data_IF_484675158853
#
_entry.id   IF_484675158853
#
_cell.length_a   1.000
_cell.length_b   1.000
_cell.length_c   1.000
_cell.angle_alpha   90.00
_cell.angle_beta   90.00
_cell.angle_gamma   90.00
#
_symmetry.space_group_name_H-M   'P 1'
#
loop_
_entity.id
_entity.type
_entity.pdbx_description
1 polymer ?
#
# COMPACT_ATOMS: atom_id res chain seq x y z
N UNK A 1 29.98 -27.02 -30.21
CA UNK A 1 30.24 -25.90 -30.03
C UNK A 1 29.32 -25.21 -29.25
N UNK A 2 29.85 -24.77 -27.98
CA UNK A 2 29.34 -24.38 -26.98
C UNK A 2 29.36 -22.67 -26.81
N UNK A 3 27.48 -22.09 -26.82
CA UNK A 3 27.58 -20.18 -27.18
C UNK A 3 27.88 -20.04 -25.68
N UNK A 4 28.86 -19.24 -25.35
CA UNK A 4 29.27 -18.31 -24.45
C UNK A 4 27.99 -16.92 -24.53
N UNK A 5 27.05 -16.80 -23.76
CA UNK A 5 26.38 -15.78 -23.31
C UNK A 5 27.20 -14.67 -22.89
N UNK A 6 27.77 -13.87 -23.48
CA UNK A 6 28.46 -12.93 -22.60
C UNK A 6 27.64 -11.88 -21.95
N UNK A 7 28.04 -11.89 -20.75
CA UNK A 7 27.33 -11.24 -19.80
C UNK A 7 27.54 -9.40 -20.15
N UNK A 8 27.34 -8.92 -21.08
CA UNK A 8 27.62 -7.71 -21.28
C UNK A 8 26.34 -6.82 -21.47
N UNK A 9 25.38 -6.91 -21.20
CA UNK A 9 23.84 -6.25 -21.31
C UNK A 9 24.02 -5.62 -20.03
N UNK A 10 24.16 -6.75 -19.18
CA UNK A 10 23.45 -6.38 -17.32
C UNK A 10 24.42 -5.25 -17.28
N UNK A 11 25.47 -4.59 -17.46
CA UNK A 11 26.32 -3.79 -16.71
C UNK A 11 26.45 -2.33 -17.70
N UNK A 12 25.42 -2.13 -18.88
CA UNK A 12 25.16 -1.19 -19.59
C UNK A 12 24.14 0.00 -19.15
N UNK A 13 23.11 -0.93 -18.39
CA UNK A 13 21.86 -0.32 -17.66
C UNK A 13 22.00 0.71 -17.04
N UNK A 14 23.10 0.47 -16.05
CA UNK A 14 23.42 1.22 -14.34
C UNK A 14 23.75 2.84 -14.50
N UNK A 15 23.13 3.51 -16.14
CA UNK A 15 23.84 4.82 -16.27
C UNK A 15 22.68 5.91 -17.40
N UNK A 16 21.46 5.27 -16.97
CA UNK A 16 21.05 6.96 -16.68
C UNK A 16 19.40 6.49 -16.69
N UNK A 17 18.82 7.54 -15.85
CA UNK A 17 17.39 7.82 -15.74
C UNK A 17 16.86 6.81 -14.87
N UNK A 18 15.81 7.48 -13.61
CA UNK A 18 15.49 6.41 -12.71
C UNK A 18 14.43 5.23 -12.92
N UNK A 19 14.42 4.19 -12.04
CA UNK A 19 13.47 3.29 -12.15
C UNK A 19 12.09 3.84 -11.80
N UNK A 20 11.63 4.79 -11.61
CA UNK A 20 10.87 5.24 -10.44
C UNK A 20 9.07 4.61 -10.73
N UNK A 21 7.96 4.53 -10.22
CA UNK A 21 6.87 4.01 -10.67
C UNK A 21 5.76 5.15 -9.54
N UNK A 22 5.18 5.63 -10.17
CA UNK A 22 4.63 6.49 -9.52
C UNK A 22 2.95 6.56 -9.11
N UNK A 23 2.43 6.41 -8.07
CA UNK A 23 0.76 5.78 -7.76
C UNK A 23 -0.11 6.75 -8.40
N UNK A 24 -0.98 6.60 -9.14
CA UNK A 24 -2.08 7.57 -9.37
C UNK A 24 -2.54 8.31 -8.42
N UNK A 25 -2.91 9.64 -8.66
CA UNK A 25 -3.93 10.32 -7.63
C UNK A 25 -5.22 9.75 -6.84
N UNK A 26 -5.68 9.43 -8.44
CA UNK A 26 -7.13 8.16 -8.35
C UNK A 26 -7.60 7.29 -7.64
N UNK A 27 -6.73 6.73 -7.65
CA UNK A 27 -6.26 5.00 -6.58
C UNK A 27 -5.80 5.66 -5.56
N UNK A 28 -5.22 6.76 -5.10
CA UNK A 28 -4.97 7.55 -3.53
C UNK A 28 -6.45 7.74 -2.85
N UNK A 29 -6.58 8.60 -3.80
CA UNK A 29 -8.25 9.62 -3.56
C UNK A 29 -9.16 8.45 -3.30
N UNK A 30 -9.40 7.53 -3.91
CA UNK A 30 -10.29 6.39 -4.04
C UNK A 30 -10.57 5.67 -2.98
N UNK A 31 -8.96 5.47 -2.18
CA UNK A 31 -8.49 4.36 -1.23
C UNK A 31 -9.17 5.43 -0.22
N UNK A 32 -8.60 6.44 0.10
CA UNK A 32 -8.35 7.36 1.10
C UNK A 32 -9.61 7.45 1.68
N UNK A 33 -10.90 8.16 0.67
CA UNK A 33 -12.07 9.02 0.63
C UNK A 33 -13.04 7.85 1.56
N UNK A 34 -13.01 6.60 1.29
CA UNK A 34 -13.05 5.31 1.90
C UNK A 34 -13.08 5.29 3.79
N UNK A 35 -11.95 5.83 3.62
CA UNK A 35 -11.27 5.92 5.16
C UNK A 35 -12.30 7.20 6.25
N UNK A 36 -12.00 8.01 5.18
CA UNK A 36 -12.70 9.44 5.62
C UNK A 36 -14.40 9.06 5.90
N UNK A 37 -15.11 8.37 4.23
CA UNK A 37 -16.59 7.90 4.25
C UNK A 37 -17.21 7.16 5.94
N UNK A 38 -16.19 6.26 6.35
CA UNK A 38 -16.18 5.64 7.63
C UNK A 38 -16.23 6.40 8.48
N UNK A 39 -14.99 7.10 8.91
CA UNK A 39 -14.63 8.40 9.93
C UNK A 39 -13.99 9.83 9.27
N UNK A 40 -15.01 10.21 9.19
CA UNK A 40 -14.74 12.01 8.74
C UNK A 40 -13.75 12.48 9.50
N UNK A 41 -13.03 12.20 11.03
CA UNK A 41 -12.16 12.75 11.64
C UNK A 41 -10.83 11.58 11.75
N UNK A 42 -10.94 10.86 10.77
CA UNK A 42 -9.55 9.74 11.39
C UNK A 42 -7.81 10.24 10.78
N UNK A 43 -8.66 11.46 9.52
CA UNK A 43 -6.76 12.18 9.60
C UNK A 43 -7.14 13.63 10.85
N UNK A 44 -8.02 14.23 11.08
CA UNK A 44 -8.61 15.42 12.35
C UNK A 44 -7.38 14.76 13.19
N UNK A 45 -6.58 16.73 12.83
CA UNK A 45 -5.74 16.72 13.87
C UNK A 45 -4.15 15.60 14.32
N UNK A 46 -4.43 14.67 13.45
CA UNK A 46 -3.21 14.15 13.09
C UNK A 46 -1.98 14.46 12.35
N UNK A 47 -0.63 14.56 12.21
CA UNK A 47 0.73 14.32 11.52
C UNK A 47 0.42 12.83 10.71
N UNK A 48 0.44 13.49 9.39
CA UNK A 48 0.80 12.49 8.49
C UNK A 48 2.15 12.68 7.70
N UNK A 49 2.68 11.58 7.12
CA UNK A 49 3.81 11.35 7.01
C UNK A 49 3.91 10.24 5.56
N UNK A 50 4.43 10.60 4.21
CA UNK A 50 4.17 10.73 3.35
C UNK A 50 5.66 10.30 2.66
N UNK A 51 6.57 9.32 3.36
CA UNK A 51 8.21 9.38 2.75
C UNK A 51 7.71 8.85 0.87
N UNK A 52 8.68 9.46 0.20
CA UNK A 52 8.31 9.50 -1.43
C UNK A 52 9.63 9.88 -1.52
N UNK A 53 10.57 9.22 -3.05
CA UNK A 53 11.40 9.62 -3.57
C UNK A 53 11.14 10.91 -4.04
N UNK A 54 10.06 11.82 -4.84
CA UNK A 54 10.19 13.08 -4.78
C UNK A 54 8.75 13.63 -4.48
N UNK A 55 8.80 14.38 -4.02
CA UNK A 55 7.63 14.83 -2.64
C UNK A 55 6.99 16.10 -4.41
N UNK A 56 7.46 16.74 -5.14
CA UNK A 56 6.96 17.23 -6.08
C UNK A 56 5.81 16.49 -6.99
N UNK A 57 6.56 15.17 -7.21
CA UNK A 57 5.57 14.41 -8.33
C UNK A 57 5.00 13.01 -7.67
N UNK A 58 4.99 12.72 -6.13
CA UNK A 58 4.56 12.56 -5.33
C UNK A 58 2.54 12.45 -5.13
N UNK A 59 1.80 12.14 -5.96
CA UNK A 59 0.45 12.19 -5.95
C UNK A 59 0.29 11.73 -3.89
N UNK A 60 0.82 11.47 -3.29
CA UNK A 60 0.40 11.29 -2.03
C UNK A 60 1.23 12.75 -1.47
N UNK A 61 1.86 13.41 -1.46
CA UNK A 61 1.39 14.43 -1.05
C UNK A 61 1.04 15.77 -1.62
N UNK A 62 0.84 15.49 -2.67
CA UNK A 62 -0.44 16.55 -3.73
C UNK A 62 -2.19 15.68 -3.13
N UNK A 63 -2.27 15.16 -2.88
CA UNK A 63 -3.85 14.44 -2.28
C UNK A 63 -3.79 14.94 -1.09
N UNK A 64 -3.11 14.74 -0.19
CA UNK A 64 -2.92 15.46 1.37
C UNK A 64 -3.05 16.83 1.49
N UNK A 65 -1.92 17.33 0.25
CA UNK A 65 -2.21 19.15 0.74
C UNK A 65 -2.69 19.48 0.31
N UNK A 66 -2.99 19.16 -0.82
CA UNK A 66 -4.53 19.88 -1.51
C UNK A 66 -5.86 19.51 -0.71
N UNK A 67 -6.04 18.41 0.18
CA UNK A 67 -7.07 18.48 0.91
C UNK A 67 -6.52 19.02 2.66
N UNK A 68 -5.26 19.62 3.00
CA UNK A 68 -4.94 19.50 4.27
C UNK A 68 -5.95 20.45 5.37
N UNK A 69 -6.71 21.16 5.17
CA UNK A 69 -7.63 21.87 5.76
C UNK A 69 -9.04 20.97 5.28
N UNK A 70 -9.14 20.61 4.56
CA UNK A 70 -10.77 19.88 4.25
C UNK A 70 -10.66 18.82 5.43
N UNK A 71 -10.12 18.07 5.36
CA UNK A 71 -9.81 16.58 6.37
C UNK A 71 -9.08 17.17 7.62
N UNK A 72 -8.82 18.42 8.08
CA UNK A 72 -8.50 18.61 9.12
C UNK A 72 -7.53 18.65 9.86
N UNK A 73 -5.95 18.04 8.61
CA UNK A 73 -5.07 17.91 9.29
C UNK A 73 -3.83 18.49 9.99
N UNK A 74 -2.79 18.37 10.88
CA UNK A 74 -2.03 18.70 11.58
C UNK A 74 -1.26 19.58 11.19
N UNK A 75 -0.14 18.71 10.31
CA UNK A 75 0.68 18.85 10.06
C UNK A 75 0.90 17.61 8.80
N UNK A 76 1.66 17.49 7.58
CA UNK A 76 1.99 16.89 6.61
C UNK A 76 4.01 16.96 6.60
N UNK A 77 3.98 15.74 6.78
CA UNK A 77 5.48 15.51 6.90
C UNK A 77 6.07 14.83 5.26
N UNK A 78 6.73 15.01 4.46
CA UNK A 78 7.14 14.40 3.47
C UNK A 78 8.75 14.11 3.29
N UNK A 79 9.66 13.50 2.84
CA UNK A 79 10.90 13.30 2.12
C UNK A 79 10.75 13.00 0.85
N UNK A 80 12.38 13.38 0.59
CA UNK A 80 12.34 12.84 -1.12
C UNK A 80 13.44 11.53 -0.49
N UNK A 81 14.06 10.87 -1.64
CA UNK A 81 15.24 10.09 -1.98
C UNK A 81 16.55 10.64 -2.48
N UNK A 82 17.51 10.26 -2.48
CA UNK A 82 18.72 10.82 -3.78
C UNK A 82 18.79 9.24 -4.34
N UNK A 83 18.62 10.02 -6.00
CA UNK A 83 18.81 11.30 -6.50
C UNK A 83 17.29 11.63 -6.96
N UNK A 84 16.53 12.57 -6.43
CA UNK A 84 15.65 13.14 -6.75
C UNK A 84 16.04 13.61 -7.71
N UNK A 85 15.47 13.94 -9.21
CA UNK A 85 16.07 14.82 -10.20
C UNK A 85 15.07 15.62 -10.57
N UNK A 86 14.60 16.32 -9.71
CA UNK A 86 13.34 17.01 -9.98
C UNK A 86 13.20 18.33 -8.45
N UNK A 87 13.07 17.54 -7.26
CA UNK A 87 12.94 18.61 -6.01
C UNK A 87 14.27 19.48 -6.40
N UNK A 88 15.63 19.32 -7.17
CA UNK A 88 16.59 20.08 -6.94
C UNK A 88 16.84 20.72 -8.32
N UNK A 89 15.77 21.03 -9.62
CA UNK A 89 15.89 21.57 -10.71
C UNK A 89 14.75 22.18 -11.21
N UNK A 90 13.39 22.09 -10.29
CA UNK A 90 12.02 22.81 -10.91
C UNK A 90 12.41 23.80 -10.11
N UNK A 91 13.39 24.14 -8.81
CA UNK A 91 13.55 25.30 -8.19
C UNK A 91 14.46 25.87 -8.85
N UNK A 92 15.30 25.64 -9.55
CA UNK A 92 16.18 26.65 -10.42
C UNK A 92 15.41 27.64 -11.41
N UNK A 93 14.93 26.64 -11.79
CA UNK A 93 13.77 27.57 -13.01
C UNK A 93 12.47 28.55 -12.13
N UNK A 94 12.63 28.98 -11.11
CA UNK A 94 11.48 29.88 -9.89
C UNK A 94 12.67 30.81 -9.00
N UNK A 95 13.60 30.72 -9.31
CA UNK A 95 14.79 31.72 -8.31
C UNK A 95 15.35 32.89 -8.78
N UNK A 96 14.75 34.19 -8.76
CA UNK A 96 15.18 35.84 -8.78
C UNK A 96 15.90 36.04 -7.70
N UNK A 97 16.23 35.49 -6.09
CA UNK A 97 16.24 36.63 -5.51
C UNK A 97 17.57 35.72 -4.86
N UNK A 98 18.39 36.54 -4.89
CA UNK A 98 19.99 36.58 -4.95
C UNK A 98 20.52 36.01 -3.61
N UNK A 99 19.99 36.38 -2.77
CA UNK A 99 20.13 35.61 -1.06
C UNK A 99 19.58 33.88 -0.86
N UNK A 100 19.32 33.73 -1.58
CA UNK A 100 18.65 32.08 -1.73
C UNK A 100 20.02 31.03 -2.60
N UNK A 101 20.24 31.98 -3.45
CA UNK A 101 21.00 31.56 -4.34
C UNK A 101 23.19 31.26 -3.30
N UNK A 102 23.33 31.98 -2.80
CA UNK A 102 24.13 31.49 -1.77
C UNK A 102 23.98 30.07 -1.24
N UNK A 103 22.93 30.22 -0.59
CA UNK A 103 22.84 29.25 -0.07
C UNK A 103 22.45 27.68 -0.57
N UNK A 104 22.06 27.93 -1.80
CA UNK A 104 22.17 26.90 -2.86
C UNK A 104 23.40 26.57 -4.26
N UNK A 105 24.04 27.62 -4.01
CA UNK A 105 25.42 27.25 -4.40
C UNK A 105 26.41 26.37 -3.56
N UNK A 106 26.11 26.66 -2.68
CA UNK A 106 26.95 25.79 -1.52
C UNK A 106 26.54 24.00 -1.08
N UNK A 107 25.26 24.07 -1.30
CA UNK A 107 24.19 22.88 -1.17
C UNK A 107 24.84 21.83 -2.39
N UNK A 108 25.08 20.73 -1.88
CA UNK A 108 25.13 19.76 -3.01
C UNK A 108 23.87 19.39 -3.83
N UNK A 109 24.05 19.28 -4.80
CA UNK A 109 22.73 19.20 -6.13
C UNK A 109 22.24 17.87 -6.06
N UNK A 110 22.52 16.74 -4.46
CA UNK A 110 22.10 15.45 -4.51
C UNK A 110 22.03 15.04 -3.48
N UNK A 111 21.55 16.30 -2.70
CA UNK A 111 21.10 15.73 -1.07
C UNK A 111 19.53 15.32 -0.83
N UNK A 112 19.06 14.43 -0.16
CA UNK A 112 17.82 14.49 0.15
C UNK A 112 16.98 15.67 0.82
N UNK A 113 15.84 15.68 0.58
CA UNK A 113 15.09 16.97 1.14
C UNK A 113 14.03 16.36 1.98
N UNK A 114 13.17 17.33 3.29
CA UNK A 114 12.33 17.14 4.01
C UNK A 114 11.22 18.48 4.03
N UNK A 115 9.85 18.26 3.83
CA UNK A 115 9.27 19.23 3.87
C UNK A 115 8.22 19.20 5.23
N UNK A 116 8.02 20.17 5.45
CA UNK A 116 6.80 20.30 6.52
C UNK A 116 5.64 21.13 6.16
N UNK A 117 4.80 20.76 5.97
CA UNK A 117 3.54 21.91 6.02
C UNK A 117 2.69 21.44 7.51
N UNK A 118 2.73 22.98 7.57
CA UNK A 118 1.91 22.75 9.18
C UNK A 118 0.45 23.80 8.63
N UNK A 119 0.44 24.87 7.48
CA UNK A 119 -0.87 25.76 7.29
C UNK A 119 -0.55 25.49 5.78
N UNK A 120 -2.00 25.69 5.06
CA UNK A 120 -1.59 26.02 3.47
C UNK A 120 -2.92 27.44 3.55
N UNK A 121 -3.16 28.18 2.17
CA UNK A 121 -3.74 28.70 2.11
C UNK A 121 -3.54 29.50 0.30
N UNK A 122 -4.47 30.23 -0.19
CA UNK A 122 -3.87 30.83 -1.25
C UNK A 122 -3.17 32.24 -1.02
N UNK A 123 -2.28 32.04 -1.40
CA UNK A 123 -1.28 32.97 -1.00
C UNK A 123 -1.33 34.16 -2.46
N UNK A 124 -1.71 34.05 -3.81
CA UNK A 124 -1.46 34.91 -4.45
C UNK A 124 -2.45 35.84 -5.12
N UNK A 125 -3.77 35.16 -4.37
CA UNK A 125 -4.79 36.31 -4.28
C UNK A 125 -5.95 35.96 -5.35
N UNK A 126 -6.11 34.74 -6.31
CA UNK A 126 -6.64 34.02 -7.21
C UNK A 126 -8.03 33.83 -6.75
N UNK A 127 -8.72 33.30 -5.56
CA UNK A 127 -9.41 32.56 -4.71
C UNK A 127 -9.55 31.02 -4.75
N UNK A 128 -8.05 30.70 -5.36
CA UNK A 128 -7.98 28.88 -5.75
C UNK A 128 -7.41 28.84 -5.27
N UNK A 129 -7.08 27.30 -4.19
CA UNK A 129 -5.48 27.11 -3.53
C UNK A 129 -5.26 25.89 -4.18
N UNK A 130 -3.80 25.75 -4.81
CA UNK A 130 -3.49 25.19 -5.67
C UNK A 130 -1.90 24.71 -5.18
N UNK A 131 -0.90 23.91 -6.49
CA UNK A 131 0.18 23.40 -5.84
C UNK A 131 1.61 24.50 -6.00
N UNK A 132 0.91 25.63 -6.90
CA UNK A 132 1.93 26.80 -7.12
C UNK A 132 1.32 27.32 -5.65
N UNK A 133 0.63 27.91 -4.79
CA UNK A 133 0.52 28.41 -3.55
C UNK A 133 1.15 27.70 -2.45
N UNK A 134 1.32 26.43 -2.77
CA UNK A 134 2.28 25.73 -1.63
C UNK A 134 3.48 26.00 -1.86
N UNK A 135 4.17 25.67 -3.49
CA UNK A 135 5.47 26.09 -3.14
C UNK A 135 5.76 27.48 -2.95
N UNK A 136 4.73 28.78 -3.45
CA UNK A 136 5.23 30.29 -2.71
C UNK A 136 5.15 29.95 -1.24
N UNK A 137 4.22 29.42 -0.66
CA UNK A 137 4.37 29.20 1.11
C UNK A 137 5.92 28.75 0.70
N UNK A 138 6.49 27.45 0.80
CA UNK A 138 7.45 27.24 0.97
C UNK A 138 8.76 28.27 0.80
N UNK A 139 8.46 28.89 -0.37
CA UNK A 139 9.63 30.04 -0.46
C UNK A 139 9.72 31.03 0.92
N UNK A 140 8.36 31.52 0.93
CA UNK A 140 7.59 32.91 2.20
C UNK A 140 8.43 32.58 3.33
N UNK A 141 9.03 31.34 3.95
CA UNK A 141 9.12 30.65 4.95
C UNK A 141 8.76 30.84 5.99
N UNK A 142 6.86 30.67 6.15
CA UNK A 142 6.75 31.88 7.23
C UNK A 142 6.70 30.54 8.39
N UNK A 143 5.78 29.55 8.10
CA UNK A 143 5.06 28.14 8.66
C UNK A 143 4.72 27.27 8.35
N UNK A 144 5.85 26.24 6.81
CA UNK A 144 5.98 25.26 6.62
C UNK A 144 8.10 25.21 6.32
N UNK A 145 8.11 24.31 6.40
CA UNK A 145 10.01 24.37 6.08
C UNK A 145 10.06 23.61 4.98
N UNK A 146 11.12 23.86 4.45
CA UNK A 146 12.19 22.88 3.63
C UNK A 146 13.53 22.86 4.24
N UNK A 147 14.27 21.73 4.13
CA UNK A 147 15.39 21.59 4.25
C UNK A 147 15.94 20.69 3.73
N UNK A 148 17.42 20.88 3.10
CA UNK A 148 17.99 19.46 2.64
C UNK A 148 18.02 18.37 4.27
N UNK A 149 18.05 17.15 4.01
CA UNK A 149 18.26 16.15 4.82
C UNK A 149 20.14 15.73 4.93
N UNK A 150 20.38 15.39 5.90
CA UNK A 150 21.92 15.17 5.98
C UNK A 150 22.13 13.75 5.09
N UNK A 151 21.28 12.68 5.41
CA UNK A 151 21.23 11.66 4.83
C UNK A 151 20.63 11.17 3.35
N UNK A 152 20.46 10.44 2.86
CA UNK A 152 19.95 9.92 1.59
C UNK A 152 18.69 9.73 1.50
N UNK A 153 17.43 9.52 2.61
CA UNK A 153 16.35 9.97 2.70
C UNK A 153 15.85 8.48 2.97
N UNK A 154 17.02 7.29 2.92
CA UNK A 154 16.50 5.93 3.74
C UNK A 154 15.40 5.81 4.92
N UNK A 155 14.58 5.22 5.43
CA UNK A 155 13.77 5.33 6.05
C UNK A 155 14.52 4.59 7.67
N UNK A 156 15.01 3.88 7.25
CA UNK A 156 16.44 3.71 8.71
C UNK A 156 17.28 4.58 9.24
N UNK A 157 17.41 5.97 8.33
CA UNK A 157 18.26 6.61 9.01
C UNK A 157 17.35 7.23 10.30
N UNK A 158 18.17 7.64 10.75
CA UNK A 158 18.52 8.44 12.33
C UNK A 158 17.12 9.70 11.70
N UNK A 159 17.58 10.34 11.14
CA UNK A 159 16.45 11.33 10.41
C UNK A 159 15.28 11.13 10.38
N UNK A 160 15.57 9.44 9.12
CA UNK A 160 13.72 9.49 8.66
C UNK A 160 13.02 8.90 9.94
N UNK A 161 14.01 8.17 11.27
CA UNK A 161 13.29 7.67 12.29
C UNK A 161 12.34 8.83 13.44
N UNK A 162 13.64 9.91 13.46
CA UNK A 162 12.95 11.26 14.35
C UNK A 162 11.35 11.58 13.63
N UNK A 163 11.60 11.62 11.79
CA UNK A 163 10.32 12.44 11.33
C UNK A 163 8.97 10.97 11.91
N UNK A 164 9.40 10.11 11.49
CA UNK A 164 8.54 8.91 11.86
C UNK A 164 7.80 8.90 13.26
N UNK A 165 8.53 9.34 14.01
CA UNK A 165 8.32 9.40 15.85
C UNK A 165 7.43 10.59 15.87
N UNK A 166 7.65 11.46 15.11
CA UNK A 166 6.47 12.96 15.17
C UNK A 166 5.16 12.59 14.55
N UNK A 167 5.29 11.62 13.67
CA UNK A 167 4.07 11.24 13.11
C UNK A 167 3.13 10.05 13.56
N UNK A 168 2.07 10.56 13.57
CA UNK A 168 0.93 9.55 13.68
C UNK A 168 0.43 8.52 12.52
N UNK A 169 0.00 9.34 11.55
CA UNK A 169 -0.13 8.18 10.14
C UNK A 169 1.08 8.03 9.13
N UNK A 170 1.33 7.10 8.76
CA UNK A 170 2.27 7.10 7.57
C UNK A 170 1.29 6.43 6.43
N UNK A 171 1.90 6.92 5.39
CA UNK A 171 1.05 7.10 4.21
C UNK A 171 1.51 6.77 2.82
N UNK A 172 2.40 5.44 2.56
CA UNK A 172 3.16 5.60 1.31
C UNK A 172 2.94 4.03 0.41
N UNK A 173 3.60 4.66 -1.18
CA UNK A 173 4.23 3.53 -1.17
C UNK A 173 5.69 2.36 -1.40
N UNK A 174 5.57 1.78 -0.44
CA UNK A 174 7.50 1.31 0.26
C UNK A 174 8.11 0.59 -0.60
N UNK A 175 9.25 0.36 -0.66
CA UNK A 175 10.09 -0.25 -2.04
C UNK A 175 9.54 -1.47 -1.43
N UNK A 176 9.01 -2.29 -2.13
CA UNK A 176 8.86 -3.99 -2.09
C UNK A 176 10.10 -4.48 -1.75
N UNK A 177 11.22 -4.40 -2.42
CA UNK A 177 12.34 -4.92 -1.65
C UNK A 177 12.62 -5.03 0.10
N UNK A 178 11.74 -4.06 0.78
CA UNK A 178 12.23 -3.70 1.85
C UNK A 178 10.95 -3.80 2.56
N UNK A 179 10.23 -4.48 1.97
CA UNK A 179 8.27 -4.17 2.43
C UNK A 179 8.06 -5.35 4.04
N UNK A 180 9.11 -6.08 4.33
CA UNK A 180 9.04 -6.57 5.33
C UNK A 180 9.73 -6.22 6.90
N UNK A 181 11.02 -5.46 6.37
CA UNK A 181 11.54 -4.58 7.25
C UNK A 181 10.90 -3.12 7.69
N UNK A 182 10.12 -2.38 6.52
CA UNK A 182 9.27 -1.44 6.54
C UNK A 182 7.90 -1.23 7.17
N UNK A 183 7.22 -2.49 7.39
CA UNK A 183 6.16 -2.96 8.16
C UNK A 183 6.72 -3.36 9.15
N UNK A 184 7.50 -4.17 9.54
CA UNK A 184 8.31 -3.98 11.11
C UNK A 184 8.28 -3.03 11.79
N UNK A 185 9.19 -2.09 11.41
CA UNK A 185 9.72 -0.66 12.01
C UNK A 185 8.03 0.26 12.05
N UNK A 186 6.77 -0.22 11.11
CA UNK A 186 5.58 0.77 11.56
C UNK A 186 5.24 0.34 12.70
N UNK A 187 5.34 -1.39 12.75
CA UNK A 187 4.61 -2.41 13.91
C UNK A 187 5.53 -1.66 15.46
N UNK A 188 6.57 -1.52 14.92
CA UNK A 188 7.53 -1.09 16.64
C UNK A 188 7.80 0.31 17.13
N UNK A 189 7.27 1.01 15.89
CA UNK A 189 7.00 1.95 16.19
C UNK A 189 5.49 2.76 16.94
N UNK A 190 4.69 1.32 16.81
CA UNK A 190 3.22 1.96 17.07
C UNK A 190 2.37 2.67 16.19
N UNK A 191 2.72 2.72 15.00
CA UNK A 191 2.23 3.67 14.05
C UNK A 191 0.70 3.16 12.91
N UNK A 192 0.34 4.09 13.09
CA UNK A 192 -0.86 3.77 12.35
C UNK A 192 -0.75 4.23 10.45
N UNK A 193 -0.98 3.13 9.63
CA UNK A 193 -0.50 3.56 8.22
C UNK A 193 -0.96 2.72 7.13
N UNK A 194 -0.85 3.68 6.23
CA UNK A 194 -2.08 3.07 5.12
C UNK A 194 -0.89 2.54 3.40
N UNK A 195 -0.35 1.89 3.12
CA UNK A 195 0.76 1.08 2.38
C UNK A 195 0.72 0.45 1.18
N UNK A 196 1.07 0.62 -0.27
CA UNK A 196 0.90 -0.12 -1.17
C UNK A 196 2.09 -1.44 -1.09
N UNK A 197 1.21 -2.85 -0.89
CA UNK A 197 1.86 -3.66 -0.62
C UNK A 197 1.71 -4.27 -2.03
N UNK A 198 3.03 -5.78 -2.10
CA UNK A 198 2.41 -6.91 -3.23
C UNK A 198 1.40 -7.96 -2.59
N UNK A 199 0.43 -8.74 -3.26
CA UNK A 199 -0.61 -9.53 -2.56
C UNK A 199 0.17 -10.66 -1.84
N UNK A 200 1.37 -10.98 -2.45
CA UNK A 200 2.64 -12.11 -2.02
C UNK A 200 2.77 -11.60 -0.29
N UNK A 201 2.71 -10.75 -0.30
CA UNK A 201 3.03 -9.77 1.10
C UNK A 201 2.12 -10.62 1.85
N UNK A 202 0.77 -10.62 2.09
CA UNK A 202 0.03 -11.33 2.66
C UNK A 202 0.57 -12.75 3.52
N UNK A 203 1.13 -13.23 2.90
CA UNK A 203 1.68 -14.38 3.21
C UNK A 203 3.23 -13.79 3.96
N UNK A 204 3.89 -13.07 4.38
CA UNK A 204 5.14 -13.23 4.84
C UNK A 204 4.74 -13.34 6.42
N UNK A 205 5.85 -14.28 7.00
CA UNK A 205 6.20 -14.32 8.45
C UNK A 205 5.92 -12.46 9.46
N UNK A 206 6.59 -12.06 8.89
CA UNK A 206 6.03 -10.50 9.64
C UNK A 206 4.57 -9.79 9.36
N UNK A 207 4.20 -10.52 8.31
CA UNK A 207 2.58 -9.70 8.42
C UNK A 207 1.15 -10.19 8.18
N UNK A 208 1.44 -12.13 7.85
CA UNK A 208 0.51 -12.41 8.19
C UNK A 208 0.21 -13.08 9.48
N UNK A 209 0.72 -13.24 10.88
CA UNK A 209 0.68 -12.93 11.93
C UNK A 209 -0.20 -11.68 12.14
N UNK A 210 0.21 -10.72 11.60
CA UNK A 210 -0.65 -8.96 12.11
C UNK A 210 -2.24 -9.37 11.85
N UNK A 211 -2.25 -9.91 10.13
CA UNK A 211 -3.45 -10.01 9.63
C UNK A 211 -4.07 -11.40 10.56
N UNK A 212 -3.63 -11.97 11.14
CA UNK A 212 -4.35 -13.35 11.55
C UNK A 212 -5.02 -12.43 13.18
N UNK A 213 -4.11 -12.21 14.00
CA UNK A 213 -4.38 -11.24 15.12
C UNK A 213 -4.99 -10.20 15.24
N UNK A 214 -5.73 -9.63 13.56
CA UNK A 214 -6.79 -8.15 13.60
C UNK A 214 -5.69 -7.06 13.81
N UNK A 215 -4.40 -6.92 13.61
CA UNK A 215 -3.55 -5.67 13.96
C UNK A 215 -3.59 -5.01 12.70
N UNK A 216 -3.89 -5.76 11.46
CA UNK A 216 -3.60 -5.47 10.33
C UNK A 216 -4.44 -5.58 9.37
N UNK A 217 -5.09 -5.04 8.32
CA UNK A 217 -5.54 -5.80 7.03
C UNK A 217 -5.45 -5.06 5.57
N UNK A 218 -6.39 -5.68 5.20
CA UNK A 218 -6.46 -4.88 3.22
C UNK A 218 -7.01 -4.15 3.82
N UNK A 219 -7.05 -2.68 2.96
CA UNK A 219 -7.46 -1.76 2.49
C UNK A 219 -8.82 -1.85 1.59
N UNK A 220 -9.29 -1.17 1.11
CA UNK A 220 -10.81 -1.24 0.52
C UNK A 220 -11.13 -2.39 -0.83
N UNK A 221 -9.81 -2.75 -1.59
CA UNK A 221 -9.91 -3.46 -2.43
C UNK A 221 -8.75 -4.37 -2.63
N UNK A 222 -8.86 -5.26 -3.79
CA UNK A 222 -7.59 -6.33 -4.31
C UNK A 222 -7.60 -6.62 -5.60
N UNK A 223 -6.63 -6.95 -6.03
CA UNK A 223 -6.24 -7.23 -7.46
C UNK A 223 -6.25 -5.96 -8.22
N UNK A 224 -6.92 -5.37 -9.10
CA UNK A 224 -7.11 -4.23 -10.05
C UNK A 224 -7.44 -2.69 -9.09
N UNK A 225 -7.34 -3.21 -7.94
CA UNK A 225 -7.76 -1.70 -7.12
C UNK A 225 -7.04 -0.46 -7.20
N UNK A 226 -5.48 -0.98 -7.50
CA UNK A 226 -4.43 -0.27 -7.71
C UNK A 226 -4.32 0.02 -9.07
N UNK A 227 -4.43 0.58 -9.97
CA UNK A 227 -5.09 0.95 -11.75
C UNK A 227 -3.43 0.88 -12.44
N UNK A 228 -2.46 1.24 -11.71
CA UNK A 228 -1.34 0.96 -12.22
C UNK A 228 -0.37 2.35 -11.66
N UNK A 229 0.56 2.82 -12.05
CA UNK A 229 1.61 3.06 -11.99
C UNK A 229 2.52 3.97 -12.87
N UNK A 230 2.66 5.50 -12.95
CA UNK A 230 2.98 6.07 -13.91
C UNK A 230 4.90 5.83 -13.72
N UNK A 231 4.96 5.48 -14.93
CA UNK A 231 6.71 4.81 -15.41
C UNK A 231 7.36 6.08 -16.49
N UNK A 232 8.42 6.10 -15.95
CA UNK A 232 9.65 6.81 -17.02
C UNK A 232 9.74 6.93 -18.53
N UNK A 233 9.66 7.47 -19.30
CA UNK A 233 9.95 7.42 -20.88
C UNK A 233 10.78 6.34 -21.14
N UNK A 234 11.77 6.14 -20.66
CA UNK A 234 12.92 5.02 -20.41
C UNK A 234 12.42 3.58 -20.43
N UNK A 235 11.23 3.48 -19.79
CA UNK A 235 10.52 2.46 -19.52
C UNK A 235 9.91 1.52 -20.76
N UNK A 236 10.29 0.28 -20.93
CA UNK A 236 9.82 -0.39 -22.70
C UNK A 236 8.37 -0.76 -21.92
N UNK A 237 7.27 -0.23 -22.30
CA UNK A 237 6.12 -0.71 -22.50
C UNK A 237 5.71 -2.56 -22.89
N UNK A 238 5.04 -3.37 -22.18
CA UNK A 238 4.81 -4.50 -22.69
C UNK A 238 3.77 -5.21 -22.25
N UNK A 239 3.28 -5.47 -22.98
CA UNK A 239 1.93 -6.36 -23.43
C UNK A 239 0.56 -5.61 -23.00
N UNK A 240 -0.42 -5.91 -22.97
CA UNK A 240 -1.85 -5.25 -22.51
C UNK A 240 -1.92 -4.13 -21.10
N UNK A 241 -1.23 -4.34 -20.18
CA UNK A 241 -0.89 -4.45 -18.99
C UNK A 241 -0.21 -2.48 -19.09
N UNK A 242 -0.04 -2.18 -20.43
CA UNK A 242 0.68 -0.60 -20.09
C UNK A 242 -0.28 -0.08 -21.37
N UNK A 243 -0.53 1.06 -20.80
CA UNK A 243 -1.27 2.49 -21.45
C UNK A 243 -0.71 3.74 -21.59
N UNK A 244 -0.80 4.41 -22.69
CA UNK A 244 -0.84 6.49 -22.83
C UNK A 244 -2.03 7.00 -22.05
N UNK A 245 -2.16 7.32 -21.05
CA UNK A 245 -3.23 8.84 -21.14
C UNK A 245 -3.38 9.43 -22.07
N UNK A 246 -4.90 10.72 -21.37
CA UNK A 246 -4.81 11.46 -22.25
C UNK A 246 -3.66 12.51 -21.81
N UNK A 247 -2.60 12.87 -20.77
CA UNK A 247 -1.64 13.48 -20.26
C UNK A 247 -0.50 13.31 -20.75
N UNK A 248 -0.36 12.05 -22.03
CA UNK A 248 0.83 11.80 -22.42
C UNK A 248 1.40 10.61 -21.11
N UNK A 249 1.15 10.70 -20.03
CA UNK A 249 1.91 9.71 -18.75
C UNK A 249 1.92 7.96 -19.11
N UNK A 250 3.22 7.35 -19.11
CA UNK A 250 3.22 6.01 -19.40
C UNK A 250 2.58 5.01 -18.34
N UNK A 251 1.19 4.49 -18.26
CA UNK A 251 0.67 3.25 -16.93
C UNK A 251 1.41 2.16 -17.19
N UNK A 252 2.23 1.53 -16.73
CA UNK A 252 2.01 -0.08 -16.20
C UNK A 252 1.32 -0.35 -15.39
N UNK A 253 0.25 -1.71 -15.01
CA UNK A 253 -0.60 -1.69 -14.47
C UNK A 253 -0.04 -3.54 -13.75
N UNK A 254 0.15 -3.10 -12.11
CA UNK A 254 0.25 -4.93 -11.68
C UNK A 254 -0.66 -5.29 -11.19
N UNK A 255 -1.19 -6.50 -11.67
CA UNK A 255 -2.54 -7.17 -11.20
C UNK A 255 -2.32 -7.75 -9.92
N UNK A 256 -1.44 -7.15 -8.90
CA UNK A 256 -0.84 -8.01 -7.78
C UNK A 256 -0.47 -7.03 -6.66
N UNK A 257 -1.26 -5.55 -6.74
CA UNK A 257 -0.50 -4.82 -5.69
C UNK A 257 -2.11 -4.46 -4.70
N UNK A 258 -2.02 -4.30 -3.77
CA UNK A 258 -3.11 -4.39 -2.71
C UNK A 258 -2.85 -2.42 -1.61
N UNK A 259 -3.83 -1.81 -0.83
CA UNK A 259 -3.14 -1.50 0.13
C UNK A 259 -3.19 -2.20 1.80
N UNK A 260 -2.37 -2.12 2.49
CA UNK A 260 -2.17 -2.67 3.89
C UNK A 260 -2.23 -1.42 4.71
N UNK A 261 -3.01 -2.05 6.02
CA UNK A 261 -3.28 -0.82 6.83
C UNK A 261 -3.61 -1.22 8.06
N UNK A 262 -3.77 -0.17 9.14
CA UNK A 262 -4.59 -0.32 9.98
C UNK A 262 -5.18 0.43 10.80
N UNK A 263 -5.88 1.58 9.64
CA UNK A 263 -6.92 2.45 9.51
C UNK A 263 -8.29 1.48 9.13
N UNK A 264 -8.80 2.15 9.74
CA UNK A 264 -10.24 1.55 9.77
C UNK A 264 -11.44 1.80 9.05
N UNK A 265 -12.13 0.50 7.98
CA UNK A 265 -12.73 1.29 6.72
C UNK A 265 -14.63 0.18 6.70
N UNK A 266 -15.20 0.99 6.50
CA UNK A 266 -16.55 0.63 6.45
C UNK A 266 -16.50 -0.79 5.76
N UNK A 267 -16.14 -0.96 4.77
CA UNK A 267 -15.94 -2.47 4.16
C UNK A 267 -15.78 -3.05 5.27
N UNK A 268 -14.71 -3.35 6.06
CA UNK A 268 -14.50 -3.99 6.93
C UNK A 268 -15.81 -4.45 7.84
N UNK A 269 -16.86 -4.27 8.24
CA UNK A 269 -17.60 -4.52 8.60
C UNK A 269 -19.38 -4.95 8.03
N UNK A 270 -18.39 -4.90 6.66
CA UNK A 270 -19.99 -5.21 5.71
C UNK A 270 -20.12 -6.66 5.99
N UNK A 271 -21.19 -7.39 6.69
CA UNK A 271 -21.47 -9.08 6.54
C UNK A 271 -21.58 -9.50 5.15
N UNK A 272 -20.95 -10.65 5.32
CA UNK A 272 -20.76 -11.80 3.75
C UNK A 272 -22.13 -12.46 3.85
N UNK A 273 -23.35 -12.11 2.80
CA UNK A 273 -24.17 -12.66 2.85
C UNK A 273 -23.68 -13.94 2.60
N UNK A 274 -24.19 -15.44 3.16
CA UNK A 274 -23.91 -16.83 3.05
C UNK A 274 -25.01 -17.75 2.57
N UNK A 275 -25.17 -18.90 2.15
CA UNK A 275 -26.09 -19.66 1.65
C UNK A 275 -25.90 -20.67 2.67
N UNK A 276 -26.48 -21.77 3.08
CA UNK A 276 -26.54 -22.73 4.00
C UNK A 276 -25.60 -23.91 2.75
N UNK A 277 -25.34 -24.85 3.22
CA UNK A 277 -24.47 -26.17 2.75
C UNK A 277 -25.27 -26.78 1.52
N UNK A 278 -26.52 -26.80 2.08
CA UNK A 278 -27.18 -27.61 0.99
C UNK A 278 -27.49 -26.33 -0.24
N UNK A 279 -27.65 -25.34 0.28
CA UNK A 279 -28.20 -24.13 -0.97
C UNK A 279 -26.95 -23.83 -2.06
N UNK A 280 -25.38 -23.93 -1.07
CA UNK A 280 -24.36 -23.84 -1.66
C UNK A 280 -24.37 -25.25 -2.88
N UNK A 281 -24.61 -26.11 -2.51
CA UNK A 281 -24.76 -27.29 -3.34
C UNK A 281 -25.31 -27.29 -4.66
N UNK A 282 -26.62 -26.97 -4.04
CA UNK A 282 -27.92 -26.19 -5.27
C UNK A 282 -27.72 -25.69 -6.38
N UNK A 283 -27.54 -24.72 -5.90
CA UNK A 283 -27.67 -23.14 -6.49
C UNK A 283 -26.03 -22.24 -6.70
N UNK A 284 -25.07 -22.83 -6.16
CA UNK A 284 -23.85 -22.61 -6.96
C UNK A 284 -23.45 -22.04 -8.03
N UNK A 285 -22.82 -20.76 -8.24
CA UNK A 285 -22.76 -20.60 -10.08
C UNK A 285 -21.36 -21.45 -10.22
N UNK A 286 -20.43 -22.06 -9.42
CA UNK A 286 -18.99 -22.72 -9.68
C UNK A 286 -19.41 -24.55 -9.33
N UNK A 287 -19.36 -24.69 -11.18
CA UNK A 287 -19.71 -25.90 -11.20
C UNK A 287 -19.09 -27.32 -10.24
N UNK A 288 -17.91 -26.69 -9.82
CA UNK A 288 -17.13 -27.74 -8.77
C UNK A 288 -17.60 -27.46 -7.52
N UNK A 289 -18.38 -26.35 -7.16
CA UNK A 289 -19.45 -26.88 -5.97
C UNK A 289 -21.03 -27.30 -5.94
N UNK A 290 -21.47 -26.80 -7.59
CA UNK A 290 -22.81 -27.31 -7.40
C UNK A 290 -22.91 -28.44 -7.73
N UNK A 291 -23.42 -29.59 -7.10
CA UNK A 291 -24.11 -30.80 -6.93
C UNK A 291 -22.85 -31.62 -6.38
N UNK A 292 -22.01 -31.36 -5.80
CA UNK A 292 -20.88 -31.82 -4.98
C UNK A 292 -21.05 -31.41 -3.46
N UNK A 293 -20.83 -32.78 -2.84
CA UNK A 293 -20.61 -32.49 -1.03
C UNK A 293 -19.79 -31.49 -0.69
N UNK A 294 -19.07 -30.93 0.78
CA UNK A 294 -18.16 -29.95 0.46
C UNK A 294 -17.10 -31.12 1.18
N UNK A 295 -15.87 -31.23 0.44
CA UNK A 295 -14.71 -32.33 0.92
C UNK A 295 -13.69 -31.84 2.13
N UNK A 296 -13.25 -32.88 3.42
CA UNK A 296 -12.67 -32.53 3.81
C UNK A 296 -11.15 -32.61 3.91
N UNK A 297 -9.75 -31.87 5.14
CA UNK A 297 -8.51 -32.17 4.55
C UNK A 297 -8.41 -33.41 5.48
N UNK A 298 -7.53 -34.05 4.77
CA UNK A 298 -6.87 -35.36 5.01
C UNK A 298 -6.10 -35.88 6.59
N UNK A 299 -5.67 -33.95 7.02
CA UNK A 299 -4.63 -34.32 8.00
C UNK A 299 -5.03 -33.01 8.76
N UNK A 300 -6.41 -32.47 8.64
CA UNK A 300 -7.06 -31.00 9.54
C UNK A 300 -8.15 -31.38 9.96
N UNK A 301 -8.94 -31.13 11.09
CA UNK A 301 -10.20 -31.17 11.13
C UNK A 301 -11.25 -29.49 10.66
N UNK A 302 -10.79 -29.81 9.15
CA UNK A 302 -11.79 -28.40 8.34
C UNK A 302 -12.20 -29.00 6.90
N UNK A 303 -13.25 -28.37 6.33
CA UNK A 303 -13.65 -28.66 4.95
C UNK A 303 -13.25 -27.42 4.13
N UNK A 304 -12.80 -28.19 2.88
CA UNK A 304 -12.30 -27.21 2.05
C UNK A 304 -13.47 -26.58 1.24
N UNK A 305 -13.01 -24.95 1.29
CA UNK A 305 -14.07 -24.10 0.33
C UNK A 305 -13.17 -23.52 -0.80
N UNK A 306 -14.16 -24.14 -1.81
CA UNK A 306 -12.91 -23.41 -2.95
C UNK A 306 -13.24 -22.13 -3.51
N UNK A 307 -14.08 -21.00 -2.82
CA UNK A 307 -14.78 -19.98 -3.50
C UNK A 307 -15.16 -19.57 -2.06
N UNK A 308 -14.76 -17.72 -2.30
CA UNK A 308 -15.62 -17.34 -0.93
C UNK A 308 -17.04 -16.82 -0.64
N UNK A 309 -17.63 -16.88 -2.53
CA UNK A 309 -19.20 -17.11 -2.24
C UNK A 309 -19.95 -18.87 -2.18
N UNK A 310 -18.87 -19.69 -1.47
CA UNK A 310 -19.11 -20.84 -1.24
C UNK A 310 -18.98 -21.42 0.59
N UNK A 311 -18.61 -20.62 1.41
CA UNK A 311 -18.65 -20.60 2.36
C UNK A 311 -20.24 -20.46 2.91
N UNK A 312 -20.56 -21.83 3.94
CA UNK A 312 -21.57 -22.13 4.05
C UNK A 312 -22.19 -21.31 5.20
N UNK A 313 -23.43 -20.14 6.00
CA UNK A 313 -23.58 -19.99 7.20
C UNK A 313 -24.39 -21.10 7.94
N UNK A 314 -24.37 -22.30 7.77
CA UNK A 314 -24.70 -23.64 8.98
C UNK A 314 -23.53 -24.22 9.01
N UNK A 315 -22.24 -24.15 9.21
CA UNK A 315 -21.39 -24.90 9.10
C UNK A 315 -19.98 -24.28 10.41
N UNK A 316 -20.01 -24.52 11.83
CA UNK A 316 -19.60 -24.21 12.55
C UNK A 316 -17.98 -24.57 13.41
N UNK A 317 -17.35 -25.46 12.16
CA UNK A 317 -16.17 -25.84 11.84
C UNK A 317 -14.82 -24.88 11.32
N UNK A 318 -14.27 -25.74 11.28
CA UNK A 318 -12.90 -24.49 10.66
C UNK A 318 -12.94 -24.69 9.02
N UNK A 319 -12.95 -23.68 8.58
CA UNK A 319 -13.19 -24.42 7.00
C UNK A 319 -11.82 -22.92 6.35
N UNK A 320 -11.14 -24.12 5.36
CA UNK A 320 -10.20 -23.69 4.17
C UNK A 320 -10.63 -22.87 3.18
N UNK A 321 -10.51 -21.52 3.18
CA UNK A 321 -11.01 -20.68 2.71
C UNK A 321 -9.84 -20.10 1.46
N UNK A 322 -10.05 -19.29 0.00
CA UNK A 322 -8.97 -18.57 -0.57
C UNK A 322 -8.51 -17.74 -0.11
N UNK A 323 -7.09 -17.62 0.06
CA UNK A 323 -6.69 -15.65 0.42
C UNK A 323 -7.80 -15.03 -0.11
N UNK A 324 -8.19 -14.79 -1.20
CA UNK A 324 -9.00 -13.66 -1.59
C UNK A 324 -10.15 -13.36 -0.97
N UNK A 325 -10.57 -14.62 0.15
CA UNK A 325 -11.01 -13.88 1.06
C UNK A 325 -11.13 -12.53 1.95
N UNK A 326 -9.94 -12.55 2.10
CA UNK A 326 -9.56 -11.40 3.56
C UNK A 326 -10.03 -9.91 2.53
N UNK A 327 -10.07 -9.90 1.22
CA UNK A 327 -11.01 -8.81 0.64
C UNK A 327 -12.57 -8.49 1.13
N UNK A 328 -13.11 -9.58 1.77
CA UNK A 328 -14.14 -9.41 2.23
C UNK A 328 -14.49 -9.81 3.59
N UNK A 329 -13.10 -9.88 4.58
CA UNK A 329 -13.12 -10.47 5.59
C UNK A 329 -13.73 -9.42 6.80
N UNK A 330 -14.65 -9.95 7.30
CA UNK A 330 -15.11 -8.92 8.50
C UNK A 330 -14.60 -9.73 9.83
N UNK A 331 -14.47 -9.68 10.28
CA UNK A 331 -13.65 -10.03 11.73
C UNK A 331 -15.01 -9.49 12.84
N UNK A 332 -16.11 -9.50 12.79
CA UNK A 332 -17.15 -9.59 14.14
C UNK A 332 -17.66 -10.97 13.14
N UNK A 333 -18.18 -11.07 12.09
CA UNK A 333 -18.44 -12.09 11.49
C UNK A 333 -17.01 -13.75 11.28
N UNK A 334 -16.24 -13.79 11.19
CA UNK A 334 -15.57 -14.32 11.16
C UNK A 334 -14.02 -14.11 11.96
N UNK A 335 -12.69 -15.57 12.58
CA UNK A 335 -12.08 -15.69 12.96
C UNK A 335 -11.08 -16.01 12.10
N UNK A 336 -9.85 -15.46 11.69
CA UNK A 336 -8.55 -16.37 11.33
C UNK A 336 -8.13 -17.19 12.38
N UNK A 337 -8.58 -18.90 12.26
CA UNK A 337 -7.88 -19.44 13.05
C UNK A 337 -6.04 -19.99 12.19
N UNK A 338 -5.62 -19.69 11.64
CA UNK A 338 -4.59 -20.32 10.62
C UNK A 338 -4.22 -20.10 9.55
N UNK A 339 -3.74 -20.75 8.65
CA UNK A 339 -3.04 -20.50 7.29
C UNK A 339 -1.92 -21.74 7.05
N UNK A 340 -1.76 -21.69 5.74
CA UNK A 340 -1.05 -23.07 5.00
C UNK A 340 0.13 -23.39 5.84
N UNK A 341 0.76 -22.04 6.52
CA UNK A 341 2.34 -22.23 6.86
C UNK A 341 2.37 -21.78 8.78
N UNK A 342 0.85 -22.02 9.00
CA UNK A 342 0.74 -21.29 10.54
C UNK A 342 -0.03 -22.10 11.03
N UNK A 343 -0.40 -23.18 10.80
CA UNK A 343 -1.15 -24.48 11.59
C UNK A 343 -0.58 -25.51 11.88
N UNK A 344 -0.93 -26.13 12.36
CA UNK A 344 -0.67 -27.98 12.86
C UNK A 344 -1.98 -28.41 12.36
N UNK A 345 -0.88 -29.60 11.83
CA UNK A 345 -2.22 -31.22 11.84
C UNK A 345 -2.01 -31.71 12.85
N UNK A 346 -2.99 -32.95 12.84
CA UNK A 346 -2.97 -33.52 13.84
C UNK A 346 -1.97 -34.08 14.01
N UNK A 347 -0.54 -34.74 13.81
CA UNK A 347 0.86 -35.07 14.42
C UNK A 347 1.86 -33.65 14.83
N UNK A 348 0.94 -32.79 14.67
CA UNK A 348 1.78 -31.64 15.38
C UNK A 348 2.98 -31.14 14.05
N UNK A 349 2.42 -31.85 13.07
CA UNK A 349 3.28 -31.21 11.18
C UNK A 349 2.61 -29.56 11.04
N UNK A 350 3.10 -29.10 10.01
CA UNK A 350 2.49 -28.05 8.93
C UNK A 350 1.30 -28.50 8.59
N UNK A 351 0.40 -28.04 9.17
CA UNK A 351 -0.76 -28.41 7.81
C UNK A 351 -0.63 -28.36 6.26
N UNK A 352 -0.61 -29.67 5.76
CA UNK A 352 -0.16 -29.51 4.06
C UNK A 352 -1.38 -29.39 3.13
N UNK A 353 -2.29 -29.17 3.68
CA UNK A 353 -3.72 -28.71 2.48
C UNK A 353 -4.31 -29.55 1.92
N UNK A 354 -3.92 -31.01 1.90
CA UNK A 354 -4.20 -32.16 0.80
C UNK A 354 -5.83 -32.41 1.47
N UNK A 355 -6.29 -32.75 -0.07
CA UNK A 355 -8.18 -33.14 0.22
C UNK A 355 -7.79 -34.74 -0.47
N UNK A 356 -8.02 -35.99 -0.24
CA UNK A 356 -8.19 -37.25 -0.56
C UNK A 356 -7.08 -37.44 -1.84
N UNK A 357 -5.58 -36.81 -1.06
CA UNK A 357 -4.57 -37.42 -1.35
C UNK A 357 -3.26 -36.08 -2.35
N UNK A 358 -4.42 -35.56 -2.48
CA UNK A 358 -4.10 -34.18 -3.54
C UNK A 358 -3.85 -32.98 -3.09
N UNK A 359 -2.34 -32.25 -2.89
CA UNK A 359 -2.61 -30.64 -2.45
C UNK A 359 -3.51 -29.25 -3.69
N UNK A 360 -4.51 -28.88 -2.39
CA UNK A 360 -5.08 -27.90 -3.00
C UNK A 360 -4.38 -26.59 -2.58
N UNK A 361 -4.99 -25.60 -3.70
CA UNK A 361 -4.32 -24.23 -3.64
C UNK A 361 -4.39 -23.82 -2.09
N UNK A 362 -3.14 -22.77 -1.63
CA UNK A 362 -2.78 -22.27 -0.19
C UNK A 362 -4.54 -21.86 0.04
N UNK A 363 -5.16 -22.35 1.49
CA UNK A 363 -6.46 -21.62 2.24
C UNK A 363 -6.02 -21.15 3.36
N UNK A 364 -6.53 -19.89 3.46
CA UNK A 364 -6.64 -19.29 5.05
C UNK A 364 -7.61 -20.07 5.82
N UNK A 365 -7.20 -21.00 7.45
CA UNK A 365 -8.41 -21.29 8.20
C UNK A 365 -8.62 -20.21 8.66
N UNK A 366 -10.70 -20.14 8.36
CA UNK A 366 -11.57 -19.50 9.38
C UNK A 366 -12.87 -20.20 10.09
N UNK A 367 -13.11 -19.47 10.86
CA UNK A 367 -13.84 -19.80 11.69
C UNK A 367 -15.13 -18.83 11.80
N UNK A 368 -16.83 -19.27 11.60
CA UNK A 368 -17.57 -18.33 12.33
C UNK A 368 -17.34 -17.55 13.76
N UNK A 369 -17.19 -16.64 14.27
CA UNK A 369 -17.67 -16.15 15.40
C UNK A 369 -19.43 -17.03 15.85
N UNK A 370 -19.29 -17.04 16.91
CA UNK A 370 -20.65 -17.38 17.73
C UNK A 370 -21.02 -15.85 17.82
N UNK A 371 -22.55 -15.85 17.30
CA UNK A 371 -23.19 -14.76 18.13
C UNK A 371 -23.62 -14.65 19.18
#
# INVERSE_FOLDING_TARGET
MTRKATNKYLHKAKKSKSDEFYTLYSDIQKEVEAYLEYNPDVFRNKVVYCNCDDPYESNFFRYFVLNFKRIGLKKLITTSYKPSPVANTQLELFSDDESLTELYDHLPKVTANRFIINEVGDIDGDNEFNLKDVALQLKKNKQNEWMPLEGDGDFRSEESIALLRQSDIIVTNPPFSLFREYVQQLVDYNKEFLIIGNINAISYKEVFPLIKENKIWLGTGMGRWISGFIVPDSYELYGTEARIDEEGNRIVSTNNCLWLTNLDHGKRHQELPLMTMSDNIKFSSHKNVRGKEYEKYDNYDAIEVPYTDAIPSDYDGVMGVPITFLDKYNPEQFEIVGGYNYSLDYDGNTWNGKVNGKYVYKRILIKKKAD
#
